data_IF_352866667843
#
_entry.id   IF_352866667843
#
_cell.length_a   1.000
_cell.length_b   1.000
_cell.length_c   1.000
_cell.angle_alpha   90.00
_cell.angle_beta   90.00
_cell.angle_gamma   90.00
#
_symmetry.space_group_name_H-M   'P 1'
#
loop_
_entity.id
_entity.type
_entity.pdbx_description
1 polymer ?
#
# COMPACT_ATOMS: atom_id res chain seq x y z
N UNK A 1 -1.52 -6.64 -27.25
CA UNK A 1 -2.10 -6.72 -25.85
C UNK A 1 -0.78 -6.52 -25.29
N UNK A 2 -0.63 -5.89 -24.00
CA UNK A 2 0.65 -6.24 -23.17
C UNK A 2 0.79 -7.45 -22.24
N UNK A 3 1.38 -8.03 -21.96
CA UNK A 3 1.86 -9.46 -21.04
C UNK A 3 1.49 -8.97 -19.80
N UNK A 4 0.52 -9.47 -19.00
CA UNK A 4 0.31 -9.36 -17.79
C UNK A 4 1.44 -9.95 -16.84
N UNK A 5 1.79 -11.24 -17.59
CA UNK A 5 1.68 -12.49 -17.02
C UNK A 5 3.02 -12.22 -15.65
N UNK A 6 3.23 -12.38 -14.28
CA UNK A 6 4.12 -12.53 -13.37
C UNK A 6 4.89 -13.13 -12.96
N UNK A 7 6.16 -12.78 -12.80
CA UNK A 7 7.26 -14.46 -12.29
C UNK A 7 8.01 -13.66 -10.53
N UNK A 8 7.04 -13.71 -9.78
CA UNK A 8 7.45 -12.81 -8.58
C UNK A 8 8.35 -14.32 -7.39
N UNK A 9 9.81 -14.21 -7.50
CA UNK A 9 10.74 -14.85 -6.82
C UNK A 9 10.26 -16.38 -7.10
N UNK A 10 10.10 -16.41 -8.46
CA UNK A 10 9.61 -18.25 -9.28
C UNK A 10 8.83 -18.33 -9.22
N UNK A 11 7.82 -17.59 -8.34
CA UNK A 11 6.24 -18.00 -8.85
C UNK A 11 5.28 -17.24 -9.59
N UNK A 12 4.85 -18.07 -10.68
CA UNK A 12 4.42 -17.94 -11.77
C UNK A 12 2.81 -17.46 -11.60
N UNK A 13 2.67 -16.69 -12.12
CA UNK A 13 0.96 -16.33 -12.20
C UNK A 13 0.78 -15.70 -13.63
N UNK A 14 -0.57 -15.95 -14.13
CA UNK A 14 -1.01 -15.18 -15.21
C UNK A 14 -1.13 -13.71 -14.95
N UNK A 15 -1.21 -13.15 -13.81
CA UNK A 15 -1.42 -11.65 -14.08
C UNK A 15 -0.85 -11.31 -12.66
N UNK A 16 -0.33 -9.92 -12.60
CA UNK A 16 0.31 -9.63 -11.25
C UNK A 16 -1.02 -9.57 -10.09
N UNK A 17 -1.92 -10.03 -10.09
CA UNK A 17 -3.08 -9.59 -9.19
C UNK A 17 -3.80 -10.43 -8.30
N UNK A 18 -2.85 -10.78 -7.17
CA UNK A 18 -3.20 -11.87 -6.20
C UNK A 18 -4.42 -11.19 -5.05
N UNK A 19 -4.72 -11.83 -4.49
CA UNK A 19 -5.87 -12.34 -3.33
C UNK A 19 -4.86 -12.34 -2.18
N UNK A 20 -4.86 -10.76 -1.11
CA UNK A 20 -3.92 -10.92 0.18
C UNK A 20 -4.74 -11.83 1.26
N UNK A 21 -3.79 -12.61 2.29
CA UNK A 21 -4.24 -13.50 3.21
C UNK A 21 -5.54 -12.89 4.08
N UNK A 22 -6.99 -13.42 3.78
CA UNK A 22 -7.47 -12.63 4.70
C UNK A 22 -9.00 -13.67 4.39
N UNK A 23 -10.39 -13.28 4.89
CA UNK A 23 -11.18 -13.90 4.69
C UNK A 23 -11.50 -14.46 3.19
N UNK A 24 -11.38 -13.47 2.27
CA UNK A 24 -11.74 -14.20 0.92
C UNK A 24 -10.82 -15.04 0.47
N UNK A 25 -9.76 -15.79 1.34
CA UNK A 25 -9.23 -17.00 0.94
C UNK A 25 -8.67 -17.95 2.11
N UNK A 26 -9.88 -17.94 2.89
CA UNK A 26 -9.82 -18.73 4.33
C UNK A 26 -10.24 -20.35 3.45
N UNK A 27 -11.27 -20.78 2.44
CA UNK A 27 -11.58 -21.45 2.00
C UNK A 27 -11.26 -22.22 0.21
N UNK A 28 -11.36 -23.36 0.20
CA UNK A 28 -10.89 -23.93 -0.99
C UNK A 28 -12.35 -23.33 -1.99
N UNK A 29 -13.79 -23.33 -1.57
CA UNK A 29 -14.87 -22.36 -2.13
C UNK A 29 -14.34 -20.74 -2.74
N UNK A 30 -13.85 -20.04 -1.93
CA UNK A 30 -13.56 -19.09 -2.15
C UNK A 30 -12.46 -18.40 -3.11
N UNK A 31 -11.52 -19.33 -3.06
CA UNK A 31 -10.32 -19.53 -3.74
C UNK A 31 -10.29 -19.56 -5.38
N UNK A 32 -11.15 -20.70 -5.50
CA UNK A 32 -11.58 -21.31 -6.72
C UNK A 32 -12.62 -20.20 -7.57
N UNK A 33 -13.44 -19.62 -6.61
CA UNK A 33 -14.72 -18.09 -7.17
C UNK A 33 -13.36 -17.32 -7.71
N UNK A 34 -12.34 -16.89 -6.98
CA UNK A 34 -11.36 -16.07 -7.43
C UNK A 34 -10.53 -16.73 -8.69
N UNK A 35 -10.42 -17.60 -8.43
CA UNK A 35 -9.16 -17.70 -9.80
C UNK A 35 -10.42 -18.28 -10.88
N UNK A 36 -11.63 -18.27 -10.68
CA UNK A 36 -12.45 -18.59 -12.02
C UNK A 36 -12.69 -17.00 -12.39
N UNK A 37 -12.72 -16.31 -11.83
CA UNK A 37 -12.74 -14.91 -11.90
C UNK A 37 -11.78 -13.91 -12.54
N UNK A 38 -10.49 -14.97 -12.56
CA UNK A 38 -9.26 -14.33 -13.04
C UNK A 38 -8.09 -13.84 -12.33
N UNK A 39 -8.62 -13.78 -11.27
CA UNK A 39 -7.23 -13.80 -9.97
C UNK A 39 -5.88 -14.58 -10.67
N UNK A 40 -4.77 -14.35 -10.44
CA UNK A 40 -3.48 -14.38 -10.79
C UNK A 40 -2.87 -15.58 -9.97
N UNK A 41 -3.00 -15.16 -8.33
CA UNK A 41 -2.85 -15.90 -7.63
C UNK A 41 -3.52 -15.66 -6.28
N UNK A 42 -2.76 -16.39 -4.96
CA UNK A 42 -3.74 -16.19 -3.68
C UNK A 42 -2.62 -16.38 -2.59
N UNK A 43 -2.67 -15.42 -1.55
CA UNK A 43 -1.99 -15.80 -0.23
C UNK A 43 -3.38 -16.48 0.73
N UNK A 44 -3.06 -17.55 0.97
CA UNK A 44 -4.24 -18.62 2.04
C UNK A 44 -3.81 -17.67 2.85
N UNK A 45 -5.30 -17.78 3.61
CA UNK A 45 -5.16 -17.33 4.93
C UNK A 45 -4.43 -17.73 5.79
N UNK A 46 -3.57 -17.07 7.02
CA UNK A 46 -2.83 -17.23 7.42
C UNK A 46 -3.65 -18.68 8.41
N UNK A 47 -2.43 -19.76 8.18
CA UNK A 47 -2.45 -20.75 9.39
C UNK A 47 -1.59 -20.30 10.35
N UNK A 48 -1.91 -21.16 11.96
CA UNK A 48 -1.47 -21.50 13.23
C UNK A 48 -1.20 -23.07 13.27
N UNK A 49 -0.36 -23.31 14.12
CA UNK A 49 0.42 -25.01 14.59
C UNK A 49 -0.87 -25.35 14.75
N UNK A 50 -0.78 -26.94 15.26
CA UNK A 50 -1.80 -27.73 15.83
C UNK A 50 -1.70 -27.55 17.31
N UNK A 51 -2.57 -26.47 17.91
CA UNK A 51 -1.98 -26.25 19.49
C UNK A 51 -3.43 -25.84 20.02
N UNK A 52 -3.93 -25.05 20.90
CA UNK A 52 -5.09 -24.37 21.22
C UNK A 52 -5.65 -23.78 20.14
N UNK A 53 -7.23 -23.97 20.10
CA UNK A 53 -7.63 -23.71 18.73
C UNK A 53 -7.67 -22.40 18.83
N UNK A 54 -7.79 -21.44 17.54
CA UNK A 54 -8.18 -19.96 17.51
C UNK A 54 -9.21 -20.06 17.64
N UNK A 55 -9.71 -19.17 18.34
CA UNK A 55 -11.05 -18.65 18.66
C UNK A 55 -11.18 -17.05 18.36
N UNK A 56 -12.23 -16.64 16.98
CA UNK A 56 -12.53 -15.88 16.84
C UNK A 56 -13.66 -14.86 17.62
N UNK A 57 -14.24 -13.99 17.68
CA UNK A 57 -15.05 -13.41 18.15
C UNK A 57 -16.44 -13.70 17.15
N UNK A 58 -17.47 -14.35 17.70
CA UNK A 58 -18.89 -14.16 17.14
C UNK A 58 -19.78 -13.09 16.95
N UNK A 59 -19.45 -12.14 16.37
CA UNK A 59 -20.32 -10.68 16.83
C UNK A 59 -19.60 -9.99 15.48
N UNK A 60 -19.40 -8.85 15.60
CA UNK A 60 -19.36 -7.43 14.33
C UNK A 60 -17.81 -7.52 14.94
N UNK A 61 -17.25 -8.11 13.57
CA UNK A 61 -15.53 -7.83 13.25
C UNK A 61 -14.92 -6.90 12.91
N UNK A 62 -16.24 -5.94 12.09
CA UNK A 62 -15.58 -4.90 11.30
C UNK A 62 -15.88 -3.59 11.61
N UNK A 63 -15.13 -2.69 11.35
CA UNK A 63 -16.11 -1.24 11.68
C UNK A 63 -15.55 -0.37 10.23
N UNK A 64 -16.38 0.67 10.09
CA UNK A 64 -15.99 1.02 8.86
C UNK A 64 -15.82 2.83 8.85
N UNK A 65 -15.21 3.65 8.29
CA UNK A 65 -15.30 5.12 8.38
C UNK A 65 -15.61 5.52 6.73
N UNK A 66 -16.91 5.98 6.82
CA UNK A 66 -17.19 6.54 4.79
C UNK A 66 -17.02 8.37 4.93
N UNK A 67 -17.08 8.03 3.41
CA UNK A 67 -16.97 9.80 3.42
C UNK A 67 -18.43 10.29 3.45
N UNK A 68 -18.47 11.29 2.96
CA UNK A 68 -19.73 12.49 2.69
C UNK A 68 -20.63 11.88 2.10
N UNK A 69 -20.03 11.44 1.01
CA UNK A 69 -20.85 10.52 -0.27
C UNK A 69 -21.19 9.30 0.00
N UNK A 70 -20.71 8.92 1.01
CA UNK A 70 -20.89 7.70 2.07
C UNK A 70 -20.11 6.54 1.16
N UNK A 71 -19.09 6.62 0.56
CA UNK A 71 -17.70 5.96 0.17
C UNK A 71 -17.16 5.50 1.12
N UNK A 72 -17.05 4.42 1.22
CA UNK A 72 -15.84 3.55 1.84
C UNK A 72 -14.43 4.13 2.22
N UNK A 73 -14.00 4.83 2.94
CA UNK A 73 -12.61 5.53 2.80
C UNK A 73 -12.03 4.79 3.76
N UNK A 74 -12.53 3.75 4.59
CA UNK A 74 -11.47 2.90 5.41
C UNK A 74 -12.01 1.70 6.09
N UNK A 75 -11.60 0.80 6.44
CA UNK A 75 -11.90 -0.29 7.09
C UNK A 75 -11.05 -0.84 8.40
N UNK A 76 -11.61 -0.68 9.60
CA UNK A 76 -10.84 -1.79 11.19
C UNK A 76 -11.42 -2.99 10.74
N UNK A 77 -10.70 -3.87 11.09
CA UNK A 77 -11.18 -5.33 11.65
C UNK A 77 -10.56 -5.85 12.39
N UNK A 78 -11.47 -6.57 13.41
CA UNK A 78 -10.17 -7.45 14.58
C UNK A 78 -10.33 -8.79 14.23
N UNK A 79 -10.30 -9.43 12.90
CA UNK A 79 -10.09 -10.39 12.71
C UNK A 79 -8.78 -11.40 12.92
N UNK A 80 -8.76 -12.55 13.28
CA UNK A 80 -7.79 -13.27 13.63
C UNK A 80 -7.40 -14.16 12.31
N UNK A 81 -5.97 -14.96 12.54
CA UNK A 81 -5.77 -16.12 11.56
C UNK A 81 -7.26 -16.59 11.40
N UNK A 82 -6.92 -17.80 10.51
CA UNK A 82 -7.94 -18.83 10.22
C UNK A 82 -8.41 -19.37 11.30
N UNK A 83 -9.35 -20.22 11.85
CA UNK A 83 -9.98 -20.72 12.99
C UNK A 83 -10.77 -22.22 12.30
N UNK A 84 -10.30 -22.52 11.29
CA UNK A 84 -10.45 -23.59 10.87
C UNK A 84 -9.65 -24.92 11.19
N UNK A 85 -9.68 -25.68 11.32
CA UNK A 85 -8.19 -26.58 11.94
C UNK A 85 -7.48 -26.84 10.50
N UNK A 86 -6.12 -27.05 11.22
CA UNK A 86 -4.95 -26.79 10.30
C UNK A 86 -5.40 -28.22 9.09
N UNK A 87 -5.20 -29.31 9.15
CA UNK A 87 -5.62 -30.45 8.10
C UNK A 87 -6.51 -30.31 7.27
N UNK A 88 -7.95 -29.68 7.73
CA UNK A 88 -8.74 -29.07 6.77
C UNK A 88 -7.92 -28.43 5.79
N UNK A 89 -7.52 -26.79 6.17
CA UNK A 89 -6.66 -25.90 5.56
C UNK A 89 -5.63 -26.68 4.38
N UNK A 90 -4.50 -27.77 4.87
CA UNK A 90 -4.16 -28.18 4.17
C UNK A 90 -4.69 -29.34 3.17
N UNK A 91 -5.70 -29.53 2.97
CA UNK A 91 -6.00 -30.67 2.59
C UNK A 91 -6.65 -29.94 1.05
N UNK A 92 -7.64 -28.91 1.89
CA UNK A 92 -8.27 -27.86 0.34
C UNK A 92 -7.15 -27.14 -0.73
N UNK A 93 -6.20 -27.00 0.38
CA UNK A 93 -4.56 -26.02 -0.40
C UNK A 93 -4.10 -26.92 -1.55
N UNK A 94 -4.22 -28.25 -1.08
CA UNK A 94 -3.41 -29.52 -2.15
C UNK A 94 -4.25 -29.46 -2.91
N UNK A 95 -5.81 -29.69 -2.45
CA UNK A 95 -6.38 -30.20 -3.82
C UNK A 95 -6.54 -28.89 -4.75
N UNK A 96 -7.00 -27.49 -4.17
CA UNK A 96 -6.99 -26.59 -5.69
C UNK A 96 -5.69 -26.21 -6.08
N UNK A 97 -4.49 -26.59 -5.51
CA UNK A 97 -2.71 -26.33 -6.26
C UNK A 97 -2.73 -27.34 -7.66
N UNK A 98 -3.44 -28.35 -7.36
CA UNK A 98 -3.31 -29.12 -7.97
C UNK A 98 -4.60 -29.47 -9.59
N UNK A 99 -5.32 -28.35 -8.86
CA UNK A 99 -6.98 -28.20 -10.28
C UNK A 99 -6.05 -26.96 -10.56
N UNK A 100 -5.27 -26.24 -10.26
CA UNK A 100 -5.05 -24.78 -10.32
C UNK A 100 -3.60 -24.36 -10.85
N UNK A 101 -2.57 -25.46 -11.56
CA UNK A 101 -1.27 -25.41 -11.21
C UNK A 101 -1.14 -23.90 -12.09
N UNK A 102 -1.53 -23.22 -12.97
CA UNK A 102 -1.06 -21.66 -13.44
C UNK A 102 -1.45 -20.64 -12.55
N UNK A 103 -2.00 -20.94 -11.39
CA UNK A 103 -2.16 -19.89 -10.51
C UNK A 103 -1.11 -19.51 -9.25
N UNK A 104 -1.02 -18.87 -8.43
CA UNK A 104 0.17 -18.56 -8.20
C UNK A 104 -0.74 -18.87 -6.95
N UNK A 105 -0.16 -20.15 -5.70
CA UNK A 105 -0.99 -20.46 -4.36
C UNK A 105 0.46 -20.07 -3.25
N UNK A 106 0.57 -19.33 -2.40
CA UNK A 106 1.14 -18.83 -1.30
C UNK A 106 0.44 -18.99 0.21
N UNK A 107 1.10 -19.75 0.93
CA UNK A 107 0.95 -19.37 2.28
C UNK A 107 0.38 -19.28 3.38
N UNK A 108 0.33 -18.04 3.93
CA UNK A 108 0.78 -17.38 4.83
C UNK A 108 0.36 -18.35 6.36
N UNK A 109 1.90 -18.20 7.49
CA UNK A 109 2.14 -18.68 8.19
C UNK A 109 2.22 -17.65 9.53
N UNK A 110 1.59 -18.19 10.40
CA UNK A 110 1.99 -17.41 11.88
C UNK A 110 1.60 -18.24 13.24
N UNK A 111 2.62 -18.61 13.40
CA UNK A 111 3.07 -20.19 14.80
C UNK A 111 3.85 -19.22 15.71
N UNK A 112 4.57 -19.91 16.71
CA UNK A 112 4.83 -19.31 18.00
C UNK A 112 6.83 -19.32 17.28
N UNK A 113 7.18 -18.08 18.26
CA UNK A 113 8.59 -17.27 17.90
C UNK A 113 9.80 -18.71 18.68
N UNK A 114 9.74 -19.96 17.91
CA UNK A 114 10.46 -21.11 18.43
C UNK A 114 10.27 -21.73 17.17
N UNK A 115 11.75 -21.96 17.01
CA UNK A 115 12.17 -22.82 15.59
C UNK A 115 11.81 -24.30 15.71
N UNK A 116 11.68 -24.80 16.44
CA UNK A 116 10.84 -26.25 16.18
C UNK A 116 9.35 -26.01 15.44
N UNK A 117 8.23 -25.35 16.38
CA UNK A 117 7.43 -24.89 15.34
C UNK A 117 7.24 -24.11 14.23
N UNK A 118 8.09 -23.61 13.56
CA UNK A 118 8.32 -22.88 12.21
C UNK A 118 8.76 -24.50 11.42
N UNK A 119 9.74 -24.96 12.07
CA UNK A 119 10.31 -26.47 11.53
C UNK A 119 9.06 -27.16 11.02
N UNK A 120 7.91 -27.71 11.84
CA UNK A 120 6.83 -28.54 12.24
C UNK A 120 5.65 -28.10 10.83
N UNK A 121 5.28 -26.77 10.97
CA UNK A 121 4.81 -26.05 9.90
C UNK A 121 5.05 -26.00 8.60
N UNK A 122 6.30 -25.58 8.34
CA UNK A 122 6.94 -25.95 6.61
C UNK A 122 6.86 -27.30 6.24
N UNK A 123 7.15 -28.49 7.07
CA UNK A 123 7.59 -29.54 6.68
C UNK A 123 5.55 -30.01 6.34
N UNK A 124 4.74 -29.78 6.84
CA UNK A 124 3.27 -29.76 6.43
C UNK A 124 2.77 -29.13 5.24
N UNK A 125 2.72 -27.72 5.17
CA UNK A 125 2.84 -26.97 4.58
C UNK A 125 3.42 -27.61 2.54
N UNK A 126 4.62 -28.03 2.63
CA UNK A 126 5.44 -28.25 1.64
C UNK A 126 4.47 -29.68 0.78
N UNK A 127 3.80 -30.54 2.02
CA UNK A 127 3.36 -31.77 1.31
C UNK A 127 2.03 -31.36 0.44
N UNK A 128 1.10 -30.02 0.70
CA UNK A 128 0.20 -29.24 -0.55
C UNK A 128 0.93 -29.07 -1.33
N UNK A 129 2.08 -29.01 -1.81
CA UNK A 129 2.74 -28.73 -3.23
C UNK A 129 2.15 -27.35 -3.67
N UNK A 130 2.36 -25.95 -2.82
CA UNK A 130 2.39 -24.69 -2.76
C UNK A 130 3.02 -24.02 -3.33
N UNK A 131 3.43 -22.80 -4.09
CA UNK A 131 3.90 -22.15 -4.52
C UNK A 131 5.26 -21.61 -3.73
N UNK A 132 4.91 -21.21 -2.85
CA UNK A 132 5.89 -20.36 -1.64
C UNK A 132 4.80 -19.96 -0.50
N UNK A 133 6.14 -19.37 0.85
CA UNK A 133 5.26 -18.83 1.87
C UNK A 133 5.68 -17.98 2.39
N UNK A 134 4.18 -17.42 3.26
CA UNK A 134 4.45 -15.54 3.53
C UNK A 134 4.24 -15.55 5.07
N UNK A 135 5.43 -15.59 5.65
CA UNK A 135 5.74 -15.07 6.91
C UNK A 135 5.03 -13.99 7.51
N UNK A 136 3.85 -14.16 8.34
CA UNK A 136 3.28 -12.86 8.53
C UNK A 136 3.34 -12.43 10.22
N UNK A 137 4.03 -11.38 10.07
CA UNK A 137 4.93 -10.41 11.27
C UNK A 137 4.10 -9.40 11.57
N UNK A 138 2.60 -9.32 11.47
CA UNK A 138 1.90 -7.60 10.93
C UNK A 138 1.25 -7.76 11.53
N UNK A 139 0.48 -8.79 12.46
CA UNK A 139 -0.83 -9.05 12.65
C UNK A 139 -0.98 -8.18 14.14
N UNK A 140 -1.34 -7.08 13.97
CA UNK A 140 -1.43 -5.86 15.17
C UNK A 140 -2.36 -6.74 16.40
N UNK A 141 -2.68 -7.45 16.37
CA UNK A 141 -3.80 -8.05 17.32
C UNK A 141 -4.28 -9.15 17.86
N UNK A 142 -4.62 -9.66 18.99
CA UNK A 142 -4.60 -11.02 19.44
C UNK A 142 -4.00 -12.11 19.26
N UNK A 143 -2.94 -12.13 18.55
CA UNK A 143 -1.63 -13.33 19.06
C UNK A 143 -0.23 -12.43 18.77
N UNK A 144 -0.27 -11.15 19.08
CA UNK A 144 0.77 -10.12 19.41
C UNK A 144 0.94 -10.84 20.72
N UNK A 145 0.13 -11.13 21.36
CA UNK A 145 0.40 -11.88 23.28
C UNK A 145 0.89 -12.90 23.24
N UNK A 146 0.86 -13.39 22.59
CA UNK A 146 1.40 -15.19 22.35
C UNK A 146 2.76 -15.07 21.83
N UNK A 147 3.35 -13.58 21.28
CA UNK A 147 4.32 -13.52 20.93
C UNK A 147 4.81 -13.90 19.47
N UNK A 148 3.51 -14.33 19.12
CA UNK A 148 3.36 -14.05 17.32
C UNK A 148 3.29 -12.02 16.60
N UNK A 149 2.68 -12.38 15.09
CA UNK A 149 2.77 -11.67 14.35
C UNK A 149 3.45 -10.20 14.65
N UNK A 150 2.96 -9.13 15.60
CA UNK A 150 3.36 -7.77 15.38
C UNK A 150 4.86 -7.79 16.17
N UNK A 151 4.21 -8.72 17.30
CA UNK A 151 5.42 -8.88 18.59
C UNK A 151 6.91 -9.63 17.79
N UNK A 152 6.74 -9.87 16.60
CA UNK A 152 7.83 -10.19 16.33
C UNK A 152 8.54 -9.69 14.51
N UNK A 153 7.67 -9.06 13.92
CA UNK A 153 7.61 -8.06 12.96
C UNK A 153 7.81 -6.52 13.34
N UNK A 154 8.45 -6.53 14.71
CA UNK A 154 8.79 -4.62 14.91
C UNK A 154 10.19 -5.24 16.00
N UNK A 155 10.62 -6.25 16.18
CA UNK A 155 11.97 -6.96 16.28
C UNK A 155 12.68 -7.46 15.27
N UNK A 156 13.96 -6.63 14.36
CA UNK A 156 14.46 -6.69 13.21
C UNK A 156 15.70 -8.42 13.74
N UNK A 157 15.92 -8.36 14.98
CA UNK A 157 16.42 -9.57 14.83
C UNK A 157 15.39 -10.58 15.53
N UNK A 158 14.52 -10.81 15.87
CA UNK A 158 13.56 -11.96 15.64
C UNK A 158 13.39 -11.92 13.92
N UNK A 159 12.87 -10.89 12.85
CA UNK A 159 12.48 -11.26 11.84
C UNK A 159 13.58 -12.36 11.01
N UNK A 160 15.35 -11.91 11.07
CA UNK A 160 16.36 -12.45 10.79
C UNK A 160 16.79 -14.07 11.07
N UNK A 161 16.30 -13.80 12.67
CA UNK A 161 16.21 -15.15 13.32
C UNK A 161 15.24 -16.41 11.98
N UNK A 162 14.27 -15.58 12.57
CA UNK A 162 12.89 -16.86 12.01
C UNK A 162 12.89 -17.31 10.30
N UNK A 163 13.65 -15.45 9.85
CA UNK A 163 13.62 -16.01 7.83
C UNK A 163 14.57 -17.07 7.87
N UNK A 164 15.77 -16.66 8.67
CA UNK A 164 16.77 -18.13 8.33
C UNK A 164 16.81 -19.51 9.16
N UNK A 165 15.61 -19.19 10.14
CA UNK A 165 15.29 -20.84 10.13
C UNK A 165 14.21 -21.15 9.24
N UNK A 166 13.30 -20.68 8.88
CA UNK A 166 12.82 -20.63 7.88
C UNK A 166 13.57 -21.20 6.45
N UNK A 167 14.00 -20.19 5.99
CA UNK A 167 15.19 -20.80 5.02
C UNK A 167 16.25 -22.10 4.92
N UNK A 168 16.24 -22.53 6.44
CA UNK A 168 16.88 -23.94 6.64
C UNK A 168 15.88 -24.87 6.53
N UNK A 169 15.11 -24.80 6.75
CA UNK A 169 13.61 -25.94 6.68
C UNK A 169 12.66 -26.08 5.48
N UNK A 170 12.93 -25.02 4.78
CA UNK A 170 12.06 -25.44 3.30
C UNK A 170 13.18 -24.53 2.03
N UNK A 171 12.48 -25.17 1.12
CA UNK A 171 13.40 -24.93 -0.39
C UNK A 171 12.46 -23.57 -1.14
N UNK A 172 10.92 -23.90 -0.49
CA UNK A 172 9.68 -22.66 -0.69
C UNK A 172 10.35 -21.26 -1.06
N UNK A 173 10.70 -20.38 -1.93
CA UNK A 173 10.51 -19.15 -1.75
C UNK A 173 9.47 -18.40 -0.57
N UNK A 174 10.38 -17.84 0.58
CA UNK A 174 9.83 -17.76 1.25
C UNK A 174 9.69 -15.86 1.42
N UNK A 175 8.51 -15.49 1.92
CA UNK A 175 8.01 -13.27 1.53
C UNK A 175 7.97 -13.13 3.25
N UNK A 176 8.13 -12.10 3.55
CA UNK A 176 8.13 -11.71 4.88
C UNK A 176 7.44 -10.38 5.03
N UNK A 177 6.36 -10.44 6.02
CA UNK A 177 4.82 -9.24 5.52
C UNK A 177 5.53 -8.65 6.77
N UNK A 178 5.70 -7.48 6.55
CA UNK A 178 6.26 -6.50 7.23
C UNK A 178 4.90 -5.87 7.97
N UNK A 179 5.32 -5.31 8.93
CA UNK A 179 4.16 -4.47 9.83
C UNK A 179 4.31 -3.10 9.34
N UNK A 180 3.18 -2.24 9.09
CA UNK A 180 3.11 -1.00 9.14
C UNK A 180 3.18 0.00 10.19
N UNK A 181 3.52 -1.08 11.18
CA UNK A 181 2.96 -0.29 13.40
C UNK A 181 4.59 -0.09 13.19
N UNK A 182 5.50 0.64 12.54
CA UNK A 182 7.11 0.49 13.15
C UNK A 182 7.14 1.83 12.37
N UNK A 183 8.42 2.57 13.29
CA UNK A 183 8.82 4.31 12.46
C UNK A 183 9.52 4.23 11.46
N UNK A 184 10.40 3.14 11.24
CA UNK A 184 11.22 2.21 9.95
C UNK A 184 11.14 1.39 9.48
N UNK A 185 10.37 1.37 8.40
CA UNK A 185 10.17 -0.14 7.48
C UNK A 185 11.37 -0.56 6.87
N UNK A 186 12.35 0.17 6.65
CA UNK A 186 13.78 -0.30 6.14
C UNK A 186 14.15 -0.96 7.45
N UNK A 187 14.17 -1.09 8.74
CA UNK A 187 14.91 -2.02 9.31
C UNK A 187 14.48 -3.54 9.28
N UNK A 188 12.80 -3.53 9.30
CA UNK A 188 12.67 -5.01 9.20
C UNK A 188 12.74 -5.49 8.00
N UNK A 189 12.94 -5.24 6.97
CA UNK A 189 13.28 -5.30 5.38
C UNK A 189 14.21 -5.66 5.04
N UNK A 190 15.49 -4.86 5.82
CA UNK A 190 16.95 -5.28 5.79
C UNK A 190 17.33 -6.91 6.93
N UNK A 191 16.77 -7.13 7.80
CA UNK A 191 16.54 -8.01 8.72
C UNK A 191 15.89 -9.43 8.00
N UNK A 192 14.62 -9.14 7.12
CA UNK A 192 14.30 -10.21 6.54
C UNK A 192 15.00 -10.97 4.94
N UNK A 193 15.89 -9.65 4.42
CA UNK A 193 17.13 -9.99 3.69
C UNK A 193 18.07 -10.34 4.11
N UNK A 194 18.74 -10.32 5.21
CA UNK A 194 19.89 -10.77 5.83
C UNK A 194 19.81 -12.31 6.13
N UNK A 195 18.31 -12.65 6.86
CA UNK A 195 17.77 -14.00 7.12
C UNK A 195 17.37 -14.91 5.64
N UNK A 196 18.19 -14.02 4.82
CA UNK A 196 17.50 -15.15 3.46
C UNK A 196 16.15 -15.45 2.97
N UNK A 197 15.38 -14.46 3.36
CA UNK A 197 14.08 -14.28 2.68
C UNK A 197 14.40 -13.88 1.56
N UNK A 198 13.30 -14.23 0.74
CA UNK A 198 13.19 -14.74 -1.02
C UNK A 198 12.58 -12.90 -1.29
N UNK A 199 11.74 -12.85 -0.11
CA UNK A 199 11.16 -11.07 -0.73
C UNK A 199 10.12 -11.04 0.81
N UNK A 200 10.06 -9.35 0.21
CA UNK A 200 9.22 -8.94 1.34
C UNK A 200 7.54 -8.70 0.90
N UNK A 201 6.72 -8.72 1.32
CA UNK A 201 5.05 -8.18 1.42
C UNK A 201 5.09 -7.05 2.37
N UNK A 202 4.25 -6.03 1.73
CA UNK A 202 3.53 -4.84 2.95
C UNK A 202 2.57 -4.11 1.97
N UNK A 203 1.69 -3.81 2.77
CA UNK A 203 1.61 -3.48 4.33
C UNK A 203 0.40 -4.79 4.62
N UNK A 204 0.95 -4.99 6.42
CA UNK A 204 -0.39 -5.53 6.97
C UNK A 204 -1.01 -4.23 7.39
N UNK A 205 -1.64 -4.73 8.40
CA UNK A 205 -3.09 -3.34 8.63
C UNK A 205 -2.18 -2.41 9.99
N UNK A 206 -2.82 -1.39 9.91
CA UNK A 206 -2.56 0.00 10.92
C UNK A 206 -3.37 -0.57 12.06
N UNK A 207 -2.83 -0.15 12.74
CA UNK A 207 -3.05 -0.48 14.24
C UNK A 207 -4.38 0.63 14.30
N UNK A 208 -5.50 0.81 15.22
CA UNK A 208 -6.17 1.91 15.01
C UNK A 208 -7.93 1.43 15.80
N UNK A 209 -8.78 2.65 16.09
CA UNK A 209 -9.90 2.38 16.71
C UNK A 209 -10.45 3.48 15.62
N UNK A 210 -11.88 3.22 15.18
CA UNK A 210 -12.12 4.13 13.25
C UNK A 210 -13.24 4.82 14.35
N UNK A 211 -13.89 4.94 15.32
CA UNK A 211 -14.86 5.72 16.51
C UNK A 211 -15.33 5.38 17.68
N UNK A 212 -15.94 5.89 18.61
CA UNK A 212 -16.51 5.44 19.96
C UNK A 212 -17.64 5.77 19.19
N UNK A 213 -18.32 5.05 19.53
CA UNK A 213 -20.09 5.64 19.70
C UNK A 213 -20.49 6.01 21.01
N UNK A 214 -21.14 7.61 21.06
CA UNK A 214 -20.98 8.86 21.91
C UNK A 214 -22.02 8.55 22.85
N UNK A 215 -23.47 7.41 22.42
CA UNK A 215 -24.09 6.99 23.48
C UNK A 215 -23.81 5.62 24.49
N UNK A 216 -23.22 4.83 23.58
CA UNK A 216 -22.71 3.74 24.89
C UNK A 216 -21.33 3.76 24.96
N UNK A 217 -20.27 4.70 25.02
CA UNK A 217 -18.86 5.18 24.91
C UNK A 217 -18.01 3.82 24.50
N UNK A 218 -18.49 3.07 23.48
CA UNK A 218 -17.82 1.85 23.22
C UNK A 218 -17.47 1.84 21.73
N UNK A 219 -15.92 2.07 22.03
CA UNK A 219 -14.85 1.77 20.44
C UNK A 219 -15.83 1.12 19.55
N UNK A 220 -15.54 1.15 18.28
CA UNK A 220 -16.70 0.27 17.45
C UNK A 220 -15.45 -0.30 16.34
N UNK A 221 -15.65 -1.94 15.85
CA UNK A 221 -16.71 -2.56 16.19
C UNK A 221 -16.59 -2.85 17.52
N UNK A 222 -18.10 -3.48 18.27
CA UNK A 222 -18.22 -3.55 19.87
C UNK A 222 -18.50 -4.98 19.85
N UNK A 223 -18.03 -5.77 21.17
CA UNK A 223 -18.57 -7.10 21.37
C UNK A 223 -19.11 -6.64 22.35
N UNK A 224 -19.99 -6.75 23.36
CA UNK A 224 -20.63 -7.00 24.73
C UNK A 224 -19.85 -5.57 25.31
N UNK A 225 -20.41 -4.44 24.39
CA UNK A 225 -20.15 -3.38 24.87
C UNK A 225 -18.42 -2.77 24.77
N UNK A 226 -18.14 -3.76 24.42
CA UNK A 226 -16.21 -3.71 24.36
C UNK A 226 -15.81 -3.54 23.07
N UNK A 227 -14.76 -2.53 22.94
CA UNK A 227 -14.08 -2.84 21.54
C UNK A 227 -12.87 -3.27 21.84
N UNK A 228 -12.02 -3.26 20.79
CA UNK A 228 -10.33 -3.38 20.97
C UNK A 228 -9.65 -2.80 19.65
N UNK A 229 -8.19 -2.46 19.86
CA UNK A 229 -7.86 -2.00 18.81
C UNK A 229 -7.93 -3.19 17.95
N UNK A 230 -8.42 -2.40 15.95
CA UNK A 230 -8.15 -3.63 15.34
C UNK A 230 -6.97 -3.50 14.16
N UNK A 231 -6.78 -3.73 12.94
CA UNK A 231 -6.07 -3.53 11.93
C UNK A 231 -7.13 -2.87 10.75
N UNK A 232 -6.56 -1.38 10.57
CA UNK A 232 -7.09 -0.74 9.27
C UNK A 232 -6.72 -0.41 7.84
N UNK A 233 -7.35 -0.85 7.13
CA UNK A 233 -7.17 -1.06 5.78
C UNK A 233 -7.96 0.19 4.71
N UNK A 234 -8.15 -0.61 3.27
CA UNK A 234 -8.47 0.28 2.58
C UNK A 234 -8.09 0.95 1.94
N UNK A 235 -8.70 2.07 0.83
CA UNK A 235 -8.25 3.05 -0.43
C UNK A 235 -7.45 3.83 0.85
N UNK A 236 -7.94 4.58 2.19
CA UNK A 236 -7.01 5.23 3.13
C UNK A 236 -5.91 4.97 3.35
N UNK A 237 -5.37 3.80 3.13
CA UNK A 237 -3.78 3.49 3.92
C UNK A 237 -3.10 3.19 2.35
N UNK A 238 -3.39 3.73 1.69
CA UNK A 238 -3.19 3.91 0.23
C UNK A 238 -1.49 4.61 0.24
N UNK A 239 -1.61 6.07 0.54
CA UNK A 239 -0.33 6.66 0.22
C UNK A 239 0.78 5.98 1.69
N UNK A 240 0.14 5.47 2.39
CA UNK A 240 0.79 4.95 3.65
C UNK A 240 1.90 3.78 2.89
N UNK A 241 1.07 2.72 2.50
CA UNK A 241 1.77 1.54 1.88
C UNK A 241 2.50 2.00 0.60
N UNK A 242 2.13 3.13 -0.22
CA UNK A 242 3.21 3.35 -1.14
C UNK A 242 4.34 4.03 -0.54
N UNK A 243 4.17 5.12 0.29
CA UNK A 243 5.59 5.25 1.19
C UNK A 243 6.23 4.36 1.37
N UNK A 244 5.87 3.25 2.38
CA UNK A 244 6.82 2.33 2.98
C UNK A 244 7.60 1.32 1.73
N UNK A 245 6.69 0.95 0.85
CA UNK A 245 7.59 0.43 -0.50
C UNK A 245 8.13 1.14 -0.89
N UNK A 246 8.06 2.49 -1.45
CA UNK A 246 9.09 3.96 -1.82
C UNK A 246 10.42 3.52 -0.91
N UNK A 247 10.28 3.46 0.33
CA UNK A 247 11.48 3.91 1.37
C UNK A 247 12.03 2.57 1.11
N UNK A 248 11.76 1.35 1.03
CA UNK A 248 12.50 -0.31 0.92
C UNK A 248 12.86 0.17 -0.93
N UNK A 249 12.08 0.18 -1.42
CA UNK A 249 12.34 0.51 -3.33
C UNK A 249 14.25 1.10 -3.27
N UNK A 250 14.05 2.12 -2.29
CA UNK A 250 14.88 3.24 -2.47
C UNK A 250 16.29 2.85 -1.34
N UNK A 251 15.87 2.21 -0.34
CA UNK A 251 17.48 1.74 0.14
C UNK A 251 18.69 1.04 -0.20
N UNK A 252 19.50 1.55 -0.06
CA UNK A 252 20.81 0.62 -0.34
C UNK A 252 20.70 -0.70 -0.17
N UNK A 253 20.70 -0.67 0.81
CA UNK A 253 20.75 -2.45 1.33
C UNK A 253 19.50 -3.20 1.21
N UNK A 254 18.84 -2.79 0.57
CA UNK A 254 17.54 -3.40 0.06
C UNK A 254 17.21 -3.32 -1.47
N UNK A 255 18.13 -2.96 -2.37
CA UNK A 255 18.55 -2.58 -3.43
C UNK A 255 18.20 -3.79 -4.03
N UNK A 256 17.24 -4.02 -4.97
CA UNK A 256 16.92 -4.95 -5.72
C UNK A 256 16.03 -6.18 -5.19
N UNK A 257 15.80 -5.56 -3.59
CA UNK A 257 15.18 -6.84 -3.14
C UNK A 257 13.58 -6.82 -3.55
N UNK A 258 13.03 -8.20 -3.46
CA UNK A 258 11.31 -8.30 -3.98
C UNK A 258 10.37 -7.55 -3.21
N UNK A 259 9.26 -7.30 -3.69
CA UNK A 259 8.45 -6.40 -3.13
C UNK A 259 6.82 -6.97 -3.66
N UNK A 260 6.08 -7.89 -2.77
CA UNK A 260 4.84 -7.63 -3.02
C UNK A 260 4.09 -6.47 -2.21
N UNK A 261 3.22 -5.76 -3.18
CA UNK A 261 2.59 -4.87 -2.54
C UNK A 261 0.85 -5.00 -1.78
N UNK A 262 0.53 -4.53 -1.05
CA UNK A 262 -0.21 -4.71 -0.33
C UNK A 262 -0.61 -3.24 0.27
N UNK A 263 -2.22 -2.70 0.15
CA UNK A 263 -2.91 -1.45 0.43
C UNK A 263 -3.12 -0.49 -0.04
N UNK A 264 -4.98 -0.49 0.36
CA UNK A 264 -5.62 0.28 -0.61
C UNK A 264 -6.01 0.21 -1.97
N UNK A 265 -5.29 -0.70 -2.64
CA UNK A 265 -5.10 -1.14 -4.03
C UNK A 265 -6.98 -1.40 -4.23
N UNK A 266 -7.64 -0.70 -5.16
CA UNK A 266 -9.04 -0.79 -5.74
C UNK A 266 -9.24 -0.71 -7.25
N UNK A 267 -8.41 0.04 -7.95
CA UNK A 267 -8.42 -0.30 -9.27
C UNK A 267 -6.64 -0.50 -9.63
N UNK A 268 -6.85 -0.70 -10.96
CA UNK A 268 -5.63 -1.06 -11.94
C UNK A 268 -4.94 0.16 -11.92
N UNK A 269 -5.19 1.22 -11.71
CA UNK A 269 -4.14 2.76 -11.58
C UNK A 269 -3.56 2.44 -10.25
N UNK A 270 -3.70 2.41 -9.11
CA UNK A 270 -3.33 1.84 -7.58
C UNK A 270 -2.42 0.99 -8.14
N UNK A 271 -2.55 -0.34 -8.73
CA UNK A 271 -1.93 -1.20 -9.20
C UNK A 271 -0.51 -0.72 -9.97
N UNK A 272 -0.66 -0.19 -10.92
CA UNK A 272 0.36 0.25 -12.05
C UNK A 272 1.10 1.10 -10.95
N UNK A 273 1.10 1.86 -9.97
CA UNK A 273 1.65 3.07 -9.17
C UNK A 273 2.62 2.04 -8.04
N UNK A 274 2.03 1.15 -7.48
CA UNK A 274 2.79 0.18 -6.45
C UNK A 274 3.84 -0.65 -7.61
N UNK A 275 3.42 -1.24 -9.05
CA UNK A 275 4.30 -1.74 -9.79
C UNK A 275 5.83 -0.60 -10.16
N UNK A 276 5.23 0.63 -10.54
CA UNK A 276 5.94 1.39 -10.64
C UNK A 276 7.13 2.10 -9.58
N UNK A 277 6.77 1.92 -8.44
CA UNK A 277 7.57 1.79 -7.10
C UNK A 277 8.31 0.50 -6.92
N UNK A 278 8.12 -0.34 -7.86
CA UNK A 278 9.38 -1.44 -7.78
C UNK A 278 8.48 -3.15 -7.27
N UNK A 279 7.28 -2.73 -7.16
CA UNK A 279 6.48 -3.48 -6.74
C UNK A 279 6.56 -5.24 -7.76
N UNK A 280 6.73 -6.20 -8.05
CA UNK A 280 6.99 -7.36 -8.70
C UNK A 280 5.30 -7.87 -9.04
N UNK A 281 4.77 -7.49 -7.78
CA UNK A 281 2.78 -8.14 -7.89
C UNK A 281 2.36 -7.23 -6.76
N UNK A 282 1.19 -7.04 -7.09
CA UNK A 282 0.08 -6.36 -5.92
C UNK A 282 -0.83 -7.47 -5.25
N UNK A 283 -1.19 -7.39 -4.19
CA UNK A 283 -1.89 -8.36 -3.11
C UNK A 283 -2.94 -7.10 -2.91
N UNK A 284 -4.16 -7.67 -3.20
CA UNK A 284 -5.72 -7.21 -2.82
C UNK A 284 -6.23 -7.56 -1.62
N UNK A 285 -7.01 -6.83 -0.92
CA UNK A 285 -7.66 -7.92 -0.09
C UNK A 285 -9.20 -6.95 0.13
N UNK A 286 -9.61 -5.67 0.80
CA UNK A 286 -10.69 -4.79 1.12
C UNK A 286 -11.55 -4.26 -0.01
N UNK A 287 -10.71 -4.41 -1.25
CA UNK A 287 -11.73 -4.08 -2.12
C UNK A 287 -12.55 -5.43 -2.93
N UNK A 288 -12.04 -6.38 -2.96
CA UNK A 288 -12.10 -7.75 -3.19
C UNK A 288 -13.80 -8.31 -2.23
N UNK A 289 -13.10 -7.97 -0.75
CA UNK A 289 -14.57 -7.95 -0.22
C UNK A 289 -15.45 -7.14 -0.07
N UNK A 290 -15.91 -5.88 -0.72
CA UNK A 290 -16.30 -4.70 -1.12
C UNK A 290 -16.92 -4.68 -2.36
N UNK A 291 -16.23 -5.18 -3.09
CA UNK A 291 -16.98 -5.08 -4.54
C UNK A 291 -16.97 -6.70 -5.27
N UNK A 292 -16.73 -7.37 -4.70
CA UNK A 292 -16.06 -9.08 -5.42
C UNK A 292 -15.27 -9.44 -6.00
N UNK A 293 -14.89 -10.46 -6.16
CA UNK A 293 -13.94 -11.07 -7.10
C UNK A 293 -13.52 -10.41 -8.60
N UNK A 294 -14.77 -10.40 -9.21
CA UNK A 294 -15.28 -9.61 -10.40
C UNK A 294 -14.54 -8.60 -10.76
N UNK A 295 -14.07 -7.70 -10.03
CA UNK A 295 -13.10 -6.22 -9.90
C UNK A 295 -12.00 -7.02 -10.34
N UNK A 296 -11.47 -7.77 -10.34
CA UNK A 296 -10.27 -8.33 -11.42
C UNK A 296 -10.37 -8.22 -12.67
N UNK A 297 -11.32 -8.31 -13.53
CA UNK A 297 -11.70 -8.24 -14.88
C UNK A 297 -11.28 -6.45 -15.45
N UNK A 298 -11.90 -5.91 -14.43
CA UNK A 298 -11.46 -4.33 -14.69
C UNK A 298 -10.22 -4.17 -14.48
N UNK A 299 -9.22 -4.50 -13.06
CA UNK A 299 -8.07 -4.33 -12.85
C UNK A 299 -7.20 -4.64 -13.99
N UNK A 300 -7.25 -6.04 -14.66
CA UNK A 300 -6.21 -6.89 -16.03
C UNK A 300 -6.68 -5.59 -17.04
N UNK A 301 -7.91 -5.36 -17.64
CA UNK A 301 -8.26 -4.88 -18.89
C UNK A 301 -7.61 -3.73 -19.19
N UNK A 302 -7.87 -2.74 -17.57
CA UNK A 302 -7.92 -1.07 -17.31
C UNK A 302 -5.64 -1.33 -17.18
N UNK A 303 -5.05 -2.15 -16.90
CA UNK A 303 -3.82 -2.30 -16.90
C UNK A 303 -3.20 -2.28 -18.43
N UNK A 304 -4.01 -3.93 -18.68
CA UNK A 304 -3.33 -3.75 -19.93
C UNK A 304 -3.53 -2.71 -21.61
N UNK A 305 -4.79 -2.14 -21.12
CA UNK A 305 -4.74 -0.72 -22.28
C UNK A 305 -4.07 0.03 -21.90
N UNK A 306 -3.76 0.65 -20.60
CA UNK A 306 -2.45 1.66 -20.57
C UNK A 306 -1.07 1.28 -20.51
N UNK A 307 -0.81 -0.07 -20.42
CA UNK A 307 0.34 -0.64 -21.00
C UNK A 307 0.25 -0.38 -22.24
N UNK A 308 -0.44 -1.03 -23.45
CA UNK A 308 -0.49 -0.46 -24.65
C UNK A 308 -0.25 0.77 -25.13
N UNK A 309 -1.73 1.98 -24.53
CA UNK A 309 -1.30 2.97 -24.58
C UNK A 309 0.05 3.54 -24.89
N UNK A 310 1.02 3.04 -23.59
CA UNK A 310 2.48 3.71 -22.81
C UNK A 310 3.44 2.97 -23.98
N UNK A 311 3.17 1.94 -24.59
CA UNK A 311 4.23 0.66 -25.85
C UNK A 311 5.12 -0.32 -24.52
N UNK A 312 4.20 -0.18 -23.25
CA UNK A 312 5.02 -1.43 -22.52
C UNK A 312 4.57 -2.97 -22.71
N UNK A 313 5.62 -3.82 -22.91
CA UNK A 313 5.19 -4.74 -23.43
C UNK A 313 4.46 -5.87 -22.92
N UNK A 314 5.64 -5.46 -21.30
CA UNK A 314 5.20 -6.56 -20.10
C UNK A 314 5.12 -5.38 -18.86
N UNK A 315 4.89 -6.00 -17.50
CA UNK A 315 4.93 -5.25 -16.01
C UNK A 315 6.32 -5.04 -15.67
N UNK A 316 7.77 -5.61 -16.54
CA UNK A 316 8.80 -5.41 -16.16
C UNK A 316 9.27 -4.27 -17.25
N UNK A 317 8.72 -3.56 -17.95
CA UNK A 317 9.19 -2.38 -18.70
C UNK A 317 8.88 -1.18 -18.06
N UNK A 318 7.76 -1.10 -16.83
CA UNK A 318 7.43 0.21 -16.14
C UNK A 318 8.21 -0.16 -14.31
N UNK A 319 8.14 -1.52 -14.42
CA UNK A 319 8.17 -1.18 -12.74
C UNK A 319 9.75 -0.76 -12.39
N UNK A 320 9.45 -0.18 -11.15
CA UNK A 320 10.31 0.42 -10.29
C UNK A 320 10.83 2.16 -11.20
N UNK A 321 10.23 2.25 -12.34
CA UNK A 321 10.35 3.77 -13.09
C UNK A 321 10.25 5.01 -12.01
N UNK A 322 9.20 4.61 -11.28
CA UNK A 322 8.83 5.90 -10.33
C UNK A 322 10.08 6.24 -9.53
N UNK A 323 10.72 5.24 -8.85
CA UNK A 323 11.74 4.88 -7.28
C UNK A 323 12.91 5.71 -7.58
N UNK A 324 13.46 6.71 -8.94
CA UNK A 324 14.39 7.90 -9.01
C UNK A 324 13.90 8.95 -8.98
N UNK A 325 12.71 9.11 -9.23
CA UNK A 325 11.69 9.86 -9.01
C UNK A 325 11.26 10.49 -7.53
N UNK A 326 11.81 9.73 -6.23
CA UNK A 326 11.39 10.46 -4.74
C UNK A 326 12.00 10.34 -4.26
N UNK A 327 12.48 11.81 -3.93
CA UNK A 327 13.45 12.42 -3.22
C UNK A 327 13.02 12.72 -1.69
N UNK A 328 13.99 13.56 -0.95
CA UNK A 328 14.30 13.51 0.44
C UNK A 328 14.33 14.86 0.44
N UNK A 329 13.60 15.92 1.43
CA UNK A 329 12.77 17.14 0.73
C UNK A 329 13.75 18.10 0.68
N UNK A 330 15.42 18.13 1.24
CA UNK A 330 16.34 19.17 1.02
C UNK A 330 16.68 18.97 0.07
N UNK A 331 16.74 17.59 -0.89
CA UNK A 331 16.93 17.73 -2.63
C UNK A 331 16.09 18.01 -3.66
N UNK A 332 14.94 18.97 -2.98
CA UNK A 332 13.87 19.37 -3.63
C UNK A 332 14.15 20.56 -4.26
N UNK A 333 14.01 20.89 -5.80
CA UNK A 333 14.46 22.33 -6.49
C UNK A 333 13.77 23.12 -5.81
N UNK A 334 14.29 24.17 -4.61
CA UNK A 334 13.73 25.53 -3.91
C UNK A 334 13.57 26.46 -5.19
N UNK A 335 14.38 26.42 -6.17
CA UNK A 335 14.18 27.75 -6.66
C UNK A 335 13.05 27.20 -8.30
N UNK A 336 12.06 26.12 -7.81
CA UNK A 336 11.11 25.88 -9.25
C UNK A 336 10.13 27.21 -8.75
N UNK A 337 9.37 27.39 -9.48
CA UNK A 337 8.16 28.44 -9.05
C UNK A 337 6.78 28.09 -10.14
N UNK A 338 6.02 28.48 -9.03
CA UNK A 338 4.77 27.97 -9.85
C UNK A 338 4.27 28.40 -9.44
N UNK A 339 2.66 29.10 -10.33
CA UNK A 339 1.28 30.05 -9.94
C UNK A 339 0.04 28.94 -10.50
N UNK A 340 -0.99 29.18 -9.34
CA UNK A 340 -2.08 28.48 -9.32
C UNK A 340 -2.55 30.00 -10.70
N UNK A 341 -3.22 28.75 -11.76
CA UNK A 341 -4.24 29.43 -12.99
C UNK A 341 -5.21 28.95 -13.10
N UNK A 342 -6.29 29.52 -13.19
CA UNK A 342 -7.56 29.44 -12.85
C UNK A 342 -8.56 29.42 -14.64
N UNK A 343 -8.94 28.55 -15.20
CA UNK A 343 -9.57 28.23 -16.47
C UNK A 343 -11.18 28.67 -16.17
N UNK A 344 -11.34 30.41 -16.26
CA UNK A 344 -12.63 30.76 -16.67
C UNK A 344 -13.67 30.50 -17.29
N UNK A 345 -13.44 29.33 -18.39
CA UNK A 345 -14.51 28.73 -19.41
C UNK A 345 -14.75 27.40 -18.46
N UNK A 346 -14.03 27.09 -17.87
CA UNK A 346 -14.52 25.46 -16.99
C UNK A 346 -15.09 26.26 -15.70
N UNK A 347 -14.75 26.80 -15.07
CA UNK A 347 -15.01 27.75 -13.52
C UNK A 347 -16.51 27.63 -13.43
N UNK A 348 -17.09 27.24 -12.67
CA UNK A 348 -18.48 27.12 -11.99
C UNK A 348 -18.70 27.87 -11.24
N UNK A 349 -17.60 28.80 -10.46
CA UNK A 349 -17.91 30.46 -9.55
C UNK A 349 -18.60 29.39 -8.18
N UNK A 350 -18.11 28.18 -7.71
CA UNK A 350 -18.61 27.80 -6.46
C UNK A 350 -17.93 28.59 -5.52
N UNK A 351 -16.94 28.77 -6.08
CA UNK A 351 -15.90 29.68 -4.32
C UNK A 351 -15.22 28.92 -3.42
N UNK A 352 -15.54 27.40 -3.53
CA UNK A 352 -13.89 26.38 -3.32
C UNK A 352 -12.72 26.76 -2.45
N UNK A 353 -12.39 27.03 -4.03
CA UNK A 353 -10.49 27.34 -3.78
C UNK A 353 -10.32 28.98 -3.13
N UNK A 354 -11.78 29.97 -3.49
CA UNK A 354 -11.34 30.96 -2.68
C UNK A 354 -11.51 30.47 -0.85
N UNK A 355 -12.32 30.15 -0.43
CA UNK A 355 -12.76 30.31 0.67
C UNK A 355 -11.36 28.90 1.36
N UNK A 356 -10.95 28.27 0.56
CA UNK A 356 -9.65 27.63 0.80
C UNK A 356 -8.30 28.18 0.98
N UNK A 357 -8.48 29.87 -0.29
CA UNK A 357 -7.18 30.16 0.06
C UNK A 357 -7.57 31.22 1.26
N UNK A 358 -8.39 32.27 1.13
CA UNK A 358 -9.41 33.03 1.94
C UNK A 358 -8.39 32.90 3.37
N UNK A 359 -9.28 31.99 3.82
CA UNK A 359 -10.15 31.34 5.30
C UNK A 359 -8.65 30.79 6.19
N UNK A 360 -7.63 30.32 5.35
CA UNK A 360 -6.92 28.99 5.52
C UNK A 360 -5.57 28.73 5.26
N UNK A 361 -5.34 30.05 4.24
CA UNK A 361 -3.77 29.38 3.52
C UNK A 361 -2.98 30.98 3.00
N UNK A 362 -3.01 31.28 1.99
CA UNK A 362 -2.14 32.24 1.62
C UNK A 362 -3.03 33.37 1.00
N UNK A 363 -4.56 33.95 1.10
CA UNK A 363 -4.87 35.41 0.53
C UNK A 363 -4.44 35.49 -1.01
N UNK A 364 -4.31 34.66 -1.95
CA UNK A 364 -3.60 34.71 -3.04
C UNK A 364 -5.35 34.54 -4.16
N UNK A 365 -6.16 34.09 -3.72
CA UNK A 365 -7.31 34.29 -4.74
C UNK A 365 -8.44 35.54 -4.32
N UNK A 366 -8.73 36.28 -5.80
CA UNK A 366 -9.51 37.37 -5.59
C UNK A 366 -10.93 36.41 -5.62
N UNK A 367 -11.85 37.10 -5.25
CA UNK A 367 -13.35 36.88 -5.33
C UNK A 367 -14.03 37.43 -6.13
N UNK A 368 -13.85 38.74 -6.30
CA UNK A 368 -15.25 39.74 -7.68
C UNK A 368 -13.90 40.62 -8.54
N UNK A 369 -14.53 40.96 -9.22
CA UNK A 369 -13.80 41.76 -10.13
C UNK A 369 -15.28 42.75 -11.00
N UNK A 370 -15.39 43.62 -11.17
CA UNK A 370 -16.04 44.82 -11.58
C UNK A 370 -17.40 44.37 -11.19
N UNK A 371 -17.78 44.03 -9.75
CA UNK A 371 -19.00 43.91 -9.15
C UNK A 371 -19.68 42.01 -9.81
N UNK A 372 -18.73 41.59 -10.10
CA UNK A 372 -18.86 40.45 -10.67
C UNK A 372 -18.66 39.24 -9.99
N UNK A 373 -18.81 38.21 -9.36
CA UNK A 373 -18.23 37.04 -8.49
C UNK A 373 -17.47 36.16 -9.94
N UNK A 374 -15.93 36.49 -9.54
CA UNK A 374 -14.91 36.02 -10.26
C UNK A 374 -14.16 35.69 -9.28
N UNK A 375 -13.35 34.62 -9.76
CA UNK A 375 -12.19 34.12 -8.91
C UNK A 375 -10.62 34.39 -10.03
N UNK A 376 -9.79 35.26 -9.50
CA UNK A 376 -8.30 35.53 -10.20
C UNK A 376 -7.40 35.38 -8.97
N UNK A 377 -6.02 34.52 -9.58
CA UNK A 377 -5.34 34.54 -8.56
C UNK A 377 -4.22 35.83 -8.59
N UNK A 378 -3.89 36.47 -7.67
CA UNK A 378 -2.96 36.70 -6.88
C UNK A 378 -1.27 36.07 -7.18
N UNK A 379 -0.32 36.80 -8.42
CA UNK A 379 0.65 35.66 -8.38
C UNK A 379 1.29 36.62 -7.71
N UNK A 380 1.66 37.84 -7.09
CA UNK A 380 2.04 38.31 -5.57
C UNK A 380 2.12 37.65 -4.62
N UNK A 381 0.89 37.43 -4.23
CA UNK A 381 0.54 36.57 -3.08
C UNK A 381 0.81 34.53 -3.26
N UNK A 382 0.53 34.31 -4.34
CA UNK A 382 0.07 33.09 -4.50
C UNK A 382 1.67 32.45 -4.18
N UNK A 383 1.53 31.50 -3.46
CA UNK A 383 3.06 30.20 -3.13
C UNK A 383 2.76 28.99 -4.05
N UNK A 384 1.90 28.93 -4.76
CA UNK A 384 1.80 27.36 -5.32
C UNK A 384 1.33 25.89 -4.37
N UNK A 385 1.23 26.32 -3.40
CA UNK A 385 0.65 25.27 -2.03
C UNK A 385 -0.28 24.08 -3.09
N UNK A 386 -0.88 24.19 -4.00
CA UNK A 386 -1.65 23.54 -4.90
C UNK A 386 -3.29 23.23 -3.99
N UNK A 387 -3.35 23.75 -2.97
CA UNK A 387 -4.80 23.97 -2.17
C UNK A 387 -6.21 24.15 -2.75
N UNK A 388 -5.86 25.05 -3.71
CA UNK A 388 -7.25 25.36 -4.74
C UNK A 388 -7.17 24.48 -5.51
N UNK A 389 -6.37 23.65 -6.14
CA UNK A 389 -6.45 22.54 -7.19
C UNK A 389 -7.19 21.50 -6.48
N UNK A 390 -6.66 21.13 -5.31
CA UNK A 390 -7.32 19.67 -4.86
C UNK A 390 -8.72 19.91 -4.25
N UNK A 391 -8.92 21.69 -3.66
CA UNK A 391 -10.79 21.44 -3.54
C UNK A 391 -11.56 21.74 -4.45
N UNK A 392 -11.17 22.11 -5.52
CA UNK A 392 -12.12 22.26 -7.09
C UNK A 392 -12.88 21.04 -7.20
N UNK A 393 -13.99 21.02 -7.98
CA UNK A 393 -14.92 20.01 -8.16
C UNK A 393 -14.71 19.85 -9.23
N UNK A 394 -14.40 20.90 -10.21
CA UNK A 394 -13.87 20.20 -11.94
C UNK A 394 -12.79 20.57 -12.06
N UNK A 395 -12.54 19.16 -12.75
CA UNK A 395 -10.99 18.67 -12.88
C UNK A 395 -10.85 19.52 -14.13
N UNK A 396 -9.42 19.79 -14.08
CA UNK A 396 -8.78 20.46 -14.87
C UNK A 396 -8.86 22.38 -14.51
N UNK A 397 -9.67 22.46 -13.93
CA UNK A 397 -10.23 23.80 -14.04
C UNK A 397 -9.10 25.14 -13.52
N UNK A 398 -8.62 24.25 -12.75
CA UNK A 398 -7.49 25.10 -11.65
C UNK A 398 -5.89 24.36 -12.25
N UNK A 399 -4.69 25.03 -13.17
CA UNK A 399 -3.80 23.99 -13.05
C UNK A 399 -2.56 25.03 -12.39
N UNK A 400 -1.16 24.19 -12.00
CA UNK A 400 -0.19 25.04 -11.42
C UNK A 400 0.89 25.05 -12.55
N UNK A 401 0.84 26.47 -12.82
CA UNK A 401 1.75 27.01 -14.13
C UNK A 401 2.90 26.91 -14.15
N UNK A 402 4.19 26.13 -14.05
CA UNK A 402 5.54 26.68 -13.95
C UNK A 402 6.40 28.04 -14.52
N UNK A 403 6.69 29.06 -13.76
CA UNK A 403 7.33 30.58 -14.05
C UNK A 403 8.90 29.74 -14.61
N UNK A 404 9.08 29.67 -16.02
CA UNK A 404 10.69 29.88 -16.07
C UNK A 404 11.85 30.60 -16.92
N UNK A 405 11.03 32.02 -16.67
CA UNK A 405 11.78 33.03 -16.92
C UNK A 405 11.18 34.64 -16.41
N UNK A 406 12.04 35.34 -15.76
CA UNK A 406 11.44 37.08 -15.32
C UNK A 406 11.57 37.09 -13.65
N UNK A 407 11.00 37.71 -13.42
CA UNK A 407 10.86 37.69 -11.97
C UNK A 407 9.82 37.20 -10.90
N UNK A 408 9.78 36.27 -10.09
CA UNK A 408 8.83 36.19 -9.27
C UNK A 408 8.37 37.35 -8.48
N UNK A 409 6.92 37.75 -8.87
CA UNK A 409 6.20 38.38 -8.08
C UNK A 409 6.13 38.84 -7.09
N UNK A 410 6.50 37.30 -5.81
CA UNK A 410 5.71 37.24 -4.89
C UNK A 410 7.50 37.60 -4.35
N UNK A 411 8.14 37.04 -4.90
CA UNK A 411 9.78 37.43 -3.55
C UNK A 411 10.59 38.26 -4.57
N UNK A 412 10.40 38.94 -5.29
CA UNK A 412 11.47 39.41 -6.04
C UNK A 412 12.47 38.88 -6.59
N UNK A 413 12.64 37.99 -6.61
CA UNK A 413 13.75 36.53 -6.90
C UNK A 413 13.76 36.01 -8.74
N UNK A 414 14.85 36.42 -9.16
CA UNK A 414 15.00 36.15 -10.60
C UNK A 414 14.96 34.57 -10.82
N UNK A 415 13.42 34.35 -11.86
CA UNK A 415 13.52 32.82 -11.82
C UNK A 415 14.62 32.54 -13.34
N UNK A 416 15.07 31.32 -13.01
CA UNK A 416 16.31 30.70 -13.56
C UNK A 416 16.17 29.49 -13.58
N UNK A 417 16.14 29.06 -15.19
CA UNK A 417 16.48 27.38 -15.29
C UNK A 417 17.62 26.59 -14.98
N UNK A 418 18.83 27.79 -14.19
CA UNK A 418 19.93 27.37 -14.36
C UNK A 418 20.30 26.29 -13.12
N UNK A 419 19.35 25.80 -12.19
CA UNK A 419 19.78 24.99 -10.94
C UNK A 419 18.60 23.65 -11.08
N UNK A 420 19.61 23.21 -12.45
CA UNK A 420 19.01 21.63 -12.48
C UNK A 420 19.46 20.21 -11.46
N UNK A 421 20.27 21.27 -10.57
CA UNK A 421 20.90 19.89 -8.88
C UNK A 421 20.53 21.24 -7.94
N UNK A 422 19.72 20.69 -7.28
CA UNK A 422 19.12 21.73 -6.15
C UNK A 422 20.70 21.66 -4.94
N UNK A 423 20.94 20.03 -4.65
CA UNK A 423 21.84 19.99 -4.34
C UNK A 423 23.02 20.59 -4.29
N UNK A 424 23.68 21.27 -5.33
CA UNK A 424 24.77 22.08 -5.53
C UNK A 424 24.18 23.63 -5.70
N UNK A 425 23.16 23.89 -5.00
CA UNK A 425 22.74 25.22 -5.21
C UNK A 425 23.29 25.97 -3.89
N UNK A 426 23.86 27.38 -4.03
CA UNK A 426 24.46 28.02 -2.80
C UNK A 426 23.25 28.32 -1.99
N UNK A 427 21.59 28.37 -2.09
CA UNK A 427 20.56 28.74 -0.96
C UNK A 427 20.44 26.94 -0.69
N UNK A 428 21.24 26.19 -0.45
CA UNK A 428 20.87 24.48 -0.02
C UNK A 428 21.30 24.81 1.18
N UNK A 429 20.91 24.58 2.42
CA UNK A 429 21.54 24.67 3.62
C UNK A 429 22.08 23.22 3.58
N UNK A 430 22.53 22.14 2.65
CA UNK A 430 23.55 21.09 2.94
C UNK A 430 24.51 21.38 2.22
N UNK A 431 24.45 22.27 1.24
CA UNK A 431 25.65 22.35 0.20
C UNK A 431 26.76 22.97 0.90
N UNK A 432 26.93 23.72 2.27
CA UNK A 432 27.78 24.92 2.77
C UNK A 432 28.37 23.98 3.54
N UNK A 433 27.91 22.88 3.90
CA UNK A 433 28.96 21.69 4.85
C UNK A 433 29.80 20.89 4.41
N UNK A 434 29.51 21.09 2.96
CA UNK A 434 30.33 20.37 2.02
C UNK A 434 31.47 21.03 1.66
N UNK A 435 32.15 22.66 2.45
CA UNK A 435 32.92 23.33 1.67
C UNK A 435 34.01 23.64 3.15
N UNK A 436 33.59 22.91 4.42
CA UNK A 436 34.62 23.12 5.42
C UNK A 436 34.48 21.35 5.77
#
# INVERSE_FOLDING_TARGET
MADLRSNFVGIKSPNPFWLASAPPTDKEYNVVRAFKAGWGGVVWKTLGEDGPPVVNVNGPRYGAIHGADRRLLGFNNIELITDRPLDVNLQEIKKVKREWKDRAMVVSLMVPCEEESWKKILQRVEETECDGVELNFGCPHGMSERGMGSAVGQVPEYIEMVARWCKQYTRMPVIVKLTPNITDVRKPARAAKVGGADAVSLINTINSITHVDLDSFAPMPTIDGKGSHGGYCGPAVKPIALSMVSEIARDKQTQGFPISAIGGITTWRDAAEFISMSAGNVQVCTAAMTYGFRIVEEMKSGLSRWMDEKGYATIDDFRGRAVPNVTDWQYLNLNYIAKAKIDQDLCIKCGRCYAACEDTSHQAIMMEKNGKRHFEVMDNECVACNLCVEVCPVQDCITMVQQTSGMDARTGRKISSDYANWTQHPNNPMSVKAAE
#
